data_IF_631641808827
#
_entry.id   IF_631641808827
#
_cell.length_a   1.000
_cell.length_b   1.000
_cell.length_c   1.000
_cell.angle_alpha   90.00
_cell.angle_beta   90.00
_cell.angle_gamma   90.00
#
_symmetry.space_group_name_H-M   'P 1'
#
loop_
_entity.id
_entity.type
_entity.pdbx_description
1 polymer ?
#
# COMPACT_ATOMS: atom_id res chain seq x y z
N UNK A 1 1.32 -34.78 21.61
CA UNK A 1 -0.15 -34.23 20.87
C UNK A 1 0.10 -33.20 21.14
N UNK A 2 0.30 -32.07 19.90
CA UNK A 2 0.88 -30.77 20.45
C UNK A 2 -0.28 -29.83 20.42
N UNK A 3 -1.07 -29.09 21.21
CA UNK A 3 -2.04 -28.45 21.74
C UNK A 3 -2.32 -27.28 21.63
N UNK A 4 -2.26 -27.26 19.70
CA UNK A 4 -2.36 -26.18 18.77
C UNK A 4 -3.75 -25.58 18.69
N UNK A 5 -5.19 -26.13 19.81
CA UNK A 5 -6.27 -25.42 19.78
C UNK A 5 -5.74 -24.32 21.15
N UNK A 6 -4.55 -24.40 21.94
CA UNK A 6 -4.70 -23.19 22.48
C UNK A 6 -4.04 -21.91 21.78
N UNK A 7 -4.05 -21.86 20.84
CA UNK A 7 -3.53 -20.56 19.72
C UNK A 7 -4.87 -20.16 19.61
N UNK A 8 -5.62 -20.32 18.97
CA UNK A 8 -6.85 -19.93 19.03
C UNK A 8 -7.79 -18.93 20.81
N UNK A 9 -7.42 -19.49 21.83
CA UNK A 9 -7.53 -19.05 23.17
C UNK A 9 -7.46 -17.46 23.46
N UNK A 10 -5.23 -17.08 23.28
CA UNK A 10 -4.61 -16.02 23.23
C UNK A 10 -4.80 -15.46 21.64
N UNK A 11 -5.06 -15.95 20.14
CA UNK A 11 -5.64 -15.14 19.19
C UNK A 11 -6.85 -14.98 19.03
N UNK A 12 -7.39 -13.68 18.98
CA UNK A 12 -9.23 -14.06 18.48
C UNK A 12 -8.87 -13.68 17.06
N UNK A 13 -9.59 -14.83 16.51
CA UNK A 13 -8.97 -14.98 14.97
C UNK A 13 -9.09 -13.68 13.50
N UNK A 14 -10.77 -13.48 14.39
CA UNK A 14 -10.86 -12.33 13.73
C UNK A 14 -9.61 -11.18 13.77
N UNK A 15 -9.05 -10.53 14.71
CA UNK A 15 -8.08 -9.73 15.19
C UNK A 15 -6.91 -10.12 14.61
N UNK A 16 -6.70 -11.04 14.85
CA UNK A 16 -5.55 -11.53 13.51
C UNK A 16 -5.11 -11.43 12.42
N UNK A 17 -6.78 -12.01 11.52
CA UNK A 17 -6.73 -11.80 10.35
C UNK A 17 -6.75 -10.17 9.55
N UNK A 18 -7.31 -9.27 10.52
CA UNK A 18 -7.76 -8.12 10.50
C UNK A 18 -5.87 -7.26 10.97
N UNK A 19 -5.94 -7.46 11.56
CA UNK A 19 -3.85 -7.54 11.56
C UNK A 19 -2.94 -7.22 10.86
N UNK A 20 -3.56 -8.83 10.49
CA UNK A 20 -2.71 -9.30 9.51
C UNK A 20 -2.49 -8.35 8.22
N UNK A 21 -4.42 -8.53 8.14
CA UNK A 21 -4.75 -8.09 6.72
C UNK A 21 -4.05 -6.59 6.57
N UNK A 22 -4.39 -5.43 7.86
CA UNK A 22 -3.74 -4.34 7.97
C UNK A 22 -2.51 -3.97 7.67
N UNK A 23 -1.46 -5.20 8.48
CA UNK A 23 -0.21 -5.04 7.98
C UNK A 23 0.03 -5.41 7.16
N UNK A 24 -0.26 -6.21 6.02
CA UNK A 24 0.51 -6.34 4.64
C UNK A 24 -0.42 -4.81 3.79
N UNK A 25 -1.16 -4.92 4.13
CA UNK A 25 -1.57 -3.28 3.52
C UNK A 25 -0.48 -1.87 3.65
N UNK A 26 -0.40 -1.61 4.63
CA UNK A 26 0.59 -0.29 5.06
C UNK A 26 1.89 -0.91 4.69
N UNK A 27 2.06 -1.81 4.63
CA UNK A 27 3.62 -2.29 4.07
C UNK A 27 3.50 -1.96 2.32
N UNK A 28 2.67 -2.67 2.00
CA UNK A 28 2.26 -2.76 0.70
C UNK A 28 2.16 -0.71 0.41
N UNK A 29 1.09 -0.14 0.49
CA UNK A 29 1.21 0.92 -0.02
C UNK A 29 2.64 1.83 1.27
N UNK A 30 2.85 1.47 1.31
CA UNK A 30 4.50 2.24 2.15
C UNK A 30 5.77 2.15 1.45
N UNK A 31 5.95 1.24 0.33
CA UNK A 31 6.35 0.87 -1.15
C UNK A 31 6.15 1.49 -2.05
N UNK A 32 4.98 0.93 -2.14
CA UNK A 32 4.27 1.97 -3.45
C UNK A 32 4.56 3.89 -3.58
N UNK A 33 4.09 4.52 -2.10
CA UNK A 33 4.52 5.81 -1.99
C UNK A 33 6.11 5.96 -2.47
N UNK A 34 7.03 5.09 -1.47
CA UNK A 34 7.98 5.38 -1.74
C UNK A 34 8.38 5.06 -3.39
N UNK A 35 8.21 4.37 -4.07
CA UNK A 35 8.20 3.88 -5.62
C UNK A 35 7.78 5.73 -6.52
N UNK A 36 6.60 5.92 -5.75
CA UNK A 36 5.84 7.51 -6.12
C UNK A 36 6.78 8.80 -6.03
N UNK A 37 7.59 8.00 -4.85
CA UNK A 37 8.71 9.64 -4.71
C UNK A 37 9.97 9.79 -5.30
N UNK A 38 9.80 8.84 -6.27
CA UNK A 38 10.98 8.80 -7.63
C UNK A 38 10.88 9.02 -8.46
N UNK A 39 11.75 10.05 -8.96
CA UNK A 39 11.08 10.95 -10.33
C UNK A 39 11.56 9.88 -11.50
N UNK A 40 11.96 8.61 -11.28
CA UNK A 40 12.33 7.65 -12.29
C UNK A 40 11.48 6.72 -12.61
N UNK A 41 10.35 5.98 -10.97
CA UNK A 41 9.78 5.35 -11.28
C UNK A 41 8.49 5.79 -10.67
N UNK A 42 7.83 7.35 -10.98
CA UNK A 42 6.61 7.76 -11.04
C UNK A 42 6.05 7.86 -11.82
N UNK A 43 5.50 6.01 -12.18
CA UNK A 43 4.43 5.90 -12.96
C UNK A 43 3.03 7.18 -13.22
N UNK A 44 2.54 7.81 -12.03
CA UNK A 44 1.59 8.99 -12.11
C UNK A 44 2.21 10.14 -13.49
N UNK A 45 3.53 10.46 -13.11
CA UNK A 45 3.91 11.55 -13.81
C UNK A 45 4.35 10.90 -15.54
N UNK A 46 4.67 9.94 -15.19
CA UNK A 46 4.78 9.22 -16.70
C UNK A 46 3.43 9.18 -17.32
N UNK A 47 2.35 8.31 -16.63
CA UNK A 47 0.81 8.18 -17.18
C UNK A 47 0.28 10.17 -17.45
N UNK A 48 0.43 10.58 -16.72
CA UNK A 48 0.35 12.33 -16.96
C UNK A 48 1.04 13.00 -18.20
N UNK A 49 2.15 12.97 -18.66
CA UNK A 49 2.62 13.04 -19.68
C UNK A 49 2.44 12.50 -20.93
N UNK A 50 1.77 11.17 -20.33
CA UNK A 50 1.35 9.97 -21.93
C UNK A 50 -0.02 10.36 -22.09
N UNK A 51 -0.87 10.79 -20.95
CA UNK A 51 -1.98 11.06 -21.54
C UNK A 51 -2.77 12.06 -21.77
N UNK A 52 -1.97 12.93 -21.41
CA UNK A 52 -1.81 15.12 -22.32
C UNK A 52 -3.25 15.60 -21.07
N UNK A 53 -3.22 15.52 -19.73
CA UNK A 53 -3.06 16.29 -19.16
C UNK A 53 -2.35 17.10 -18.99
N UNK A 54 -2.43 18.15 -19.93
CA UNK A 54 -2.25 19.64 -20.31
C UNK A 54 -2.44 20.16 -18.65
N UNK A 55 -1.67 20.18 -17.50
CA UNK A 55 -1.77 21.57 -16.38
C UNK A 55 -2.20 22.44 -17.48
N UNK A 56 -3.32 22.91 -16.86
CA UNK A 56 -3.56 24.65 -17.82
C UNK A 56 -2.52 25.35 -17.03
N UNK A 57 -1.59 25.91 -18.06
CA UNK A 57 -0.48 26.76 -18.02
C UNK A 57 -0.45 27.95 -17.02
N UNK A 58 0.15 27.99 -15.64
CA UNK A 58 0.22 29.23 -15.23
C UNK A 58 0.06 30.34 -16.15
N UNK A 59 -0.99 31.06 -16.20
CA UNK A 59 -1.13 32.58 -17.01
C UNK A 59 -0.39 33.64 -15.70
N UNK A 60 1.17 33.50 -16.08
CA UNK A 60 1.82 34.46 -15.51
C UNK A 60 2.87 34.98 -16.90
#
# INVERSE_FOLDING_TARGET
>A
MSKFYKIWLIFDPRRVFVAQGVFLFLLAAMIHLVLLSDPAFNWFEIASAKHGYVAAAPTE
#
